data_IF_471590326612
#
_entry.id   IF_471590326612
#
_cell.length_a   1.000
_cell.length_b   1.000
_cell.length_c   1.000
_cell.angle_alpha   90.00
_cell.angle_beta   90.00
_cell.angle_gamma   90.00
#
_symmetry.space_group_name_H-M   'P 1'
#
loop_
_entity.id
_entity.type
_entity.pdbx_description
1 polymer ?
#
# COMPACT_ATOMS: atom_id res chain seq x y z
N UNK A 1 -38.52 -21.10 -13.63
CA UNK A 1 -37.35 -20.48 -15.15
C UNK A 1 -37.81 -19.28 -15.36
N UNK A 2 -36.76 -18.41 -15.05
CA UNK A 2 -36.87 -16.57 -15.13
C UNK A 2 -36.65 -16.10 -16.91
N UNK A 3 -37.07 -15.97 -17.33
CA UNK A 3 -36.42 -14.78 -18.90
C UNK A 3 -35.41 -13.36 -18.06
N UNK A 4 -34.77 -13.33 -19.17
CA UNK A 4 -33.96 -12.11 -18.79
C UNK A 4 -34.15 -11.05 -18.07
N UNK A 5 -35.49 -10.38 -18.81
CA UNK A 5 -35.49 -9.46 -17.79
C UNK A 5 -36.33 -9.56 -16.26
N UNK A 6 -36.86 -10.85 -16.09
CA UNK A 6 -37.59 -11.02 -14.89
C UNK A 6 -36.51 -10.85 -13.93
N UNK A 7 -35.25 -11.79 -14.55
CA UNK A 7 -34.09 -12.29 -13.39
C UNK A 7 -33.19 -10.88 -13.55
N UNK A 8 -33.15 -9.89 -14.48
CA UNK A 8 -32.71 -8.33 -14.16
C UNK A 8 -33.56 -8.00 -13.25
N UNK A 9 -34.52 -7.82 -13.17
CA UNK A 9 -35.52 -7.35 -12.26
C UNK A 9 -35.23 -7.90 -10.78
N UNK A 10 -35.08 -9.52 -10.43
CA UNK A 10 -35.01 -10.01 -8.98
C UNK A 10 -33.57 -9.41 -8.76
N UNK A 11 -32.31 -9.78 -9.85
CA UNK A 11 -31.36 -9.94 -9.03
C UNK A 11 -30.71 -8.08 -9.04
N UNK A 12 -31.24 -7.21 -9.55
CA UNK A 12 -30.88 -5.60 -9.48
C UNK A 12 -29.69 -6.08 -10.73
N UNK A 13 -30.03 -6.10 -11.47
CA UNK A 13 -28.65 -6.29 -12.71
C UNK A 13 -29.53 -5.75 -13.95
N UNK A 14 -28.51 -5.00 -14.64
CA UNK A 14 -29.17 -4.37 -16.09
C UNK A 14 -28.93 -5.78 -17.14
N UNK A 15 -29.94 -6.09 -18.28
CA UNK A 15 -30.07 -6.74 -19.18
C UNK A 15 -28.33 -7.32 -20.09
N UNK A 16 -27.77 -5.55 -19.69
CA UNK A 16 -26.68 -5.26 -20.66
C UNK A 16 -25.52 -6.16 -19.99
N UNK A 17 -25.94 -6.13 -18.74
CA UNK A 17 -25.05 -6.64 -17.76
C UNK A 17 -24.83 -8.36 -17.80
N UNK A 18 -26.29 -8.63 -18.30
CA UNK A 18 -26.40 -10.37 -18.26
C UNK A 18 -26.14 -10.52 -19.81
N UNK A 19 -26.05 -10.20 -20.48
CA UNK A 19 -25.25 -10.54 -21.73
C UNK A 19 -24.14 -10.08 -21.64
N UNK A 20 -22.90 -9.32 -21.48
CA UNK A 20 -21.82 -9.11 -21.12
C UNK A 20 -21.22 -10.51 -20.22
N UNK A 21 -21.95 -10.66 -19.28
CA UNK A 21 -21.71 -11.94 -18.26
C UNK A 21 -22.13 -13.34 -18.98
N UNK A 22 -22.75 -13.24 -19.76
CA UNK A 22 -22.84 -15.11 -20.82
C UNK A 22 -21.57 -14.52 -21.95
N UNK A 23 -21.17 -13.56 -22.77
CA UNK A 23 -20.40 -13.29 -23.48
C UNK A 23 -18.90 -13.38 -23.47
N UNK A 24 -18.58 -13.10 -21.69
CA UNK A 24 -17.52 -13.68 -21.13
C UNK A 24 -17.35 -15.35 -20.21
N UNK A 25 -18.58 -16.05 -20.36
CA UNK A 25 -18.95 -16.77 -19.60
C UNK A 25 -18.50 -16.78 -18.44
N UNK A 26 -19.27 -15.89 -17.51
CA UNK A 26 -19.17 -15.78 -16.31
C UNK A 26 -20.49 -15.98 -15.35
N UNK A 27 -21.58 -15.79 -16.24
CA UNK A 27 -22.99 -16.09 -16.17
C UNK A 27 -23.92 -16.47 -17.21
N UNK A 28 -24.26 -17.58 -17.64
CA UNK A 28 -24.70 -18.10 -18.83
C UNK A 28 -25.55 -18.55 -18.45
N UNK A 29 -27.36 -18.10 -19.19
CA UNK A 29 -28.31 -18.94 -19.36
C UNK A 29 -28.34 -20.35 -19.43
N UNK A 30 -29.28 -20.51 -18.58
CA UNK A 30 -29.57 -22.27 -18.71
C UNK A 30 -30.24 -22.47 -19.86
N UNK A 31 -30.82 -21.41 -20.58
CA UNK A 31 -31.44 -22.02 -22.26
C UNK A 31 -31.29 -21.05 -22.84
N UNK A 32 -31.20 -20.56 -23.89
CA UNK A 32 -31.24 -19.79 -25.11
C UNK A 32 -32.72 -20.38 -26.30
N UNK A 33 -33.79 -19.74 -26.29
CA UNK A 33 -34.33 -19.74 -27.29
C UNK A 33 -34.17 -19.64 -29.10
N UNK A 34 -34.07 -20.91 -29.51
CA UNK A 34 -33.14 -21.72 -31.12
C UNK A 34 -34.19 -20.19 -31.61
N UNK A 35 -35.35 -19.76 -31.59
CA UNK A 35 -36.15 -18.98 -32.69
C UNK A 35 -36.02 -17.29 -32.71
N UNK A 36 -36.19 -17.30 -31.35
CA UNK A 36 -36.21 -16.09 -30.63
C UNK A 36 -34.95 -15.17 -29.93
N UNK A 37 -34.30 -16.39 -29.71
CA UNK A 37 -32.94 -15.85 -29.08
C UNK A 37 -32.73 -15.33 -27.87
N UNK A 38 -33.97 -15.57 -27.58
CA UNK A 38 -34.57 -15.21 -26.20
C UNK A 38 -33.41 -16.05 -24.88
N UNK A 39 -33.01 -15.46 -23.49
CA UNK A 39 -32.22 -16.43 -22.62
C UNK A 39 -32.89 -16.05 -21.39
N UNK A 40 -32.86 -17.33 -20.78
CA UNK A 40 -33.95 -18.05 -19.79
C UNK A 40 -32.76 -18.40 -18.83
N UNK A 41 -33.02 -17.69 -17.09
CA UNK A 41 -31.93 -18.18 -16.03
C UNK A 41 -32.95 -19.05 -15.45
N UNK A 42 -32.06 -19.81 -14.57
CA UNK A 42 -32.79 -20.74 -13.37
C UNK A 42 -32.74 -20.11 -12.48
N UNK A 43 -33.47 -20.35 -10.84
CA UNK A 43 -33.22 -20.34 -9.63
C UNK A 43 -32.14 -20.45 -9.19
N UNK A 44 -31.46 -21.62 -8.89
CA UNK A 44 -30.07 -21.31 -8.42
C UNK A 44 -28.96 -20.44 -8.78
N UNK A 45 -28.97 -20.14 -10.66
CA UNK A 45 -28.29 -18.80 -10.96
C UNK A 45 -28.49 -17.24 -10.06
N UNK A 46 -29.59 -17.49 -9.46
CA UNK A 46 -29.97 -16.02 -8.84
C UNK A 46 -29.06 -16.28 -7.75
N UNK A 47 -28.55 -17.27 -6.87
CA UNK A 47 -27.54 -17.63 -6.16
C UNK A 47 -26.26 -17.37 -6.27
N UNK A 48 -26.09 -17.45 -7.59
CA UNK A 48 -24.68 -17.53 -8.30
C UNK A 48 -24.52 -15.99 -8.62
N UNK A 49 -25.75 -15.58 -8.91
CA UNK A 49 -25.26 -13.74 -9.31
C UNK A 49 -25.27 -12.92 -8.50
N UNK A 50 -25.73 -13.24 -6.89
CA UNK A 50 -25.67 -12.29 -5.67
C UNK A 50 -23.88 -12.62 -5.24
N UNK A 51 -23.61 -13.79 -5.16
CA UNK A 51 -22.22 -13.64 -5.05
C UNK A 51 -21.60 -13.08 -5.58
N UNK A 52 -21.33 -13.32 -7.19
CA UNK A 52 -20.90 -12.37 -8.10
C UNK A 52 -20.69 -10.89 -7.81
N UNK A 53 -21.93 -10.22 -7.24
CA UNK A 53 -22.19 -9.03 -7.03
C UNK A 53 -21.63 -9.16 -5.39
N UNK A 54 -21.75 -9.93 -4.46
CA UNK A 54 -20.85 -9.95 -3.67
C UNK A 54 -19.28 -9.30 -3.38
N UNK A 55 -18.49 -10.14 -4.64
CA UNK A 55 -17.50 -10.42 -4.87
C UNK A 55 -17.01 -9.31 -5.54
N UNK A 56 -17.75 -8.73 -6.44
CA UNK A 56 -17.58 -7.31 -7.08
C UNK A 56 -17.58 -6.31 -5.79
N UNK A 57 -18.68 -5.92 -5.04
CA UNK A 57 -18.43 -4.81 -3.96
C UNK A 57 -16.84 -5.20 -3.40
N UNK A 58 -16.95 -6.46 -2.69
CA UNK A 58 -15.09 -6.73 -2.59
C UNK A 58 -13.96 -6.38 -2.73
N UNK A 59 -14.01 -5.62 -4.52
CA UNK A 59 -13.18 -5.45 -5.30
C UNK A 59 -12.51 -6.41 -6.31
N UNK A 60 -12.81 -7.56 -6.14
CA UNK A 60 -12.66 -8.78 -7.27
C UNK A 60 -13.28 -8.37 -8.26
N UNK A 61 -12.05 -8.34 -9.55
CA UNK A 61 -12.10 -8.27 -11.05
C UNK A 61 -13.12 -8.88 -11.43
N UNK A 62 -13.59 -9.17 -12.91
CA UNK A 62 -14.77 -10.23 -13.19
C UNK A 62 -14.00 -11.53 -13.33
N UNK A 63 -12.49 -11.16 -14.17
CA UNK A 63 -11.41 -12.21 -14.44
C UNK A 63 -11.26 -13.12 -13.12
N UNK A 64 -11.07 -12.96 -12.30
CA UNK A 64 -11.10 -13.22 -10.73
C UNK A 64 -12.32 -14.27 -10.14
N UNK A 65 -13.04 -13.50 -10.04
CA UNK A 65 -14.65 -14.15 -9.99
C UNK A 65 -14.94 -15.23 -10.53
N UNK A 66 -14.73 -15.06 -11.93
CA UNK A 66 -15.10 -16.36 -13.24
C UNK A 66 -13.85 -17.49 -12.39
N UNK A 67 -12.55 -16.70 -12.15
CA UNK A 67 -11.50 -17.99 -11.89
C UNK A 67 -11.60 -19.02 -10.32
N UNK A 68 -12.74 -18.21 -9.38
CA UNK A 68 -13.18 -18.55 -7.96
C UNK A 68 -14.18 -19.49 -8.63
N UNK A 69 -15.23 -18.79 -9.23
CA UNK A 69 -16.57 -19.87 -9.71
C UNK A 69 -16.25 -21.21 -10.31
N UNK A 70 -15.36 -21.17 -11.30
CA UNK A 70 -14.73 -22.38 -11.84
C UNK A 70 -14.27 -23.25 -10.96
N UNK A 71 -13.01 -22.76 -9.84
CA UNK A 71 -12.14 -23.58 -9.70
C UNK A 71 -13.33 -24.30 -8.23
N UNK A 72 -14.22 -24.18 -7.45
CA UNK A 72 -15.10 -24.68 -6.75
C UNK A 72 -14.98 -24.98 -5.61
N UNK A 73 -13.35 -24.54 -5.41
CA UNK A 73 -12.98 -25.19 -4.00
C UNK A 73 -12.76 -24.34 -2.83
N UNK A 74 -13.53 -24.82 -1.52
CA UNK A 74 -14.03 -23.48 -0.93
C UNK A 74 -12.81 -22.64 0.01
N UNK A 75 -11.58 -23.57 0.26
CA UNK A 75 -10.39 -22.95 0.72
C UNK A 75 -9.57 -22.10 -0.03
N UNK A 76 -9.47 -22.34 -1.27
CA UNK A 76 -8.87 -21.56 -2.29
C UNK A 76 -9.82 -20.21 -2.27
N UNK A 77 -11.35 -20.39 -2.25
CA UNK A 77 -12.09 -18.92 -2.40
C UNK A 77 -12.28 -18.36 -0.90
N UNK A 78 -12.04 -19.15 0.26
CA UNK A 78 -11.56 -18.38 1.58
C UNK A 78 -10.60 -17.67 1.41
N UNK A 79 -9.61 -17.96 1.17
CA UNK A 79 -7.37 -17.76 1.00
C UNK A 79 -7.71 -16.53 0.11
N UNK A 80 -8.80 -16.28 -0.91
CA UNK A 80 -8.35 -15.27 -1.57
C UNK A 80 -9.46 -13.85 -0.75
N UNK A 81 -10.40 -14.41 -0.12
CA UNK A 81 -11.35 -13.65 0.40
C UNK A 81 -10.55 -13.09 1.77
N UNK A 82 -9.55 -13.86 2.86
CA UNK A 82 -8.53 -13.47 3.18
C UNK A 82 -7.26 -12.49 2.79
N UNK A 83 -6.67 -12.83 1.81
CA UNK A 83 -5.79 -11.94 1.16
C UNK A 83 -6.54 -10.48 1.02
N UNK A 84 -7.74 -10.43 0.08
CA UNK A 84 -8.56 -9.14 -0.02
C UNK A 84 -8.30 -8.21 1.29
N UNK A 85 -9.41 -9.35 2.29
CA UNK A 85 -9.48 -8.21 3.41
C UNK A 85 -8.48 -7.40 4.05
N UNK A 86 -7.25 -8.86 3.71
CA UNK A 86 -5.73 -7.67 4.47
C UNK A 86 -5.38 -6.47 3.54
N UNK A 87 -5.85 -6.69 2.48
CA UNK A 87 -5.72 -5.16 1.21
C UNK A 87 -6.62 -4.33 1.49
N UNK A 88 -7.58 -4.59 1.80
CA UNK A 88 -9.05 -3.48 2.12
C UNK A 88 -7.97 -2.59 3.51
N UNK A 89 -7.49 -3.35 4.51
CA UNK A 89 -7.29 -3.03 5.70
C UNK A 89 -6.42 -2.36 5.08
N UNK A 90 -5.41 -2.39 4.38
CA UNK A 90 -3.85 -1.66 4.13
C UNK A 90 -4.48 -0.42 3.45
N UNK A 91 -5.35 -0.59 2.68
CA UNK A 91 -6.09 0.73 1.78
C UNK A 91 -6.65 1.62 2.77
N UNK A 92 -7.59 1.20 3.84
CA UNK A 92 -7.92 2.02 4.82
C UNK A 92 -7.00 2.76 5.76
N UNK A 93 -5.85 2.22 6.25
CA UNK A 93 -4.92 2.74 6.82
C UNK A 93 -3.76 3.55 6.12
N UNK A 94 -3.76 3.78 4.85
CA UNK A 94 -2.97 4.64 3.81
C UNK A 94 -4.03 5.84 3.80
N UNK A 95 -5.23 5.33 3.33
CA UNK A 95 -6.47 6.34 2.99
C UNK A 95 -6.16 7.27 4.67
N UNK A 96 -6.27 6.78 5.35
CA UNK A 96 -6.60 7.58 6.82
C UNK A 96 -5.28 8.42 7.07
N UNK A 97 -4.16 7.85 6.51
CA UNK A 97 -3.14 8.50 6.98
C UNK A 97 -3.17 9.97 6.24
N UNK A 98 -3.32 10.00 4.67
CA UNK A 98 -3.74 11.03 3.46
C UNK A 98 -4.53 11.88 4.23
N UNK A 99 -5.67 11.27 4.85
CA UNK A 99 -7.16 12.59 5.51
C UNK A 99 -6.21 13.27 6.44
N UNK A 100 -5.00 12.55 7.22
CA UNK A 100 -5.02 12.95 8.19
C UNK A 100 -3.70 14.41 8.16
N UNK A 101 -3.04 14.26 6.90
CA UNK A 101 -2.04 14.51 6.52
C UNK A 101 -3.10 16.35 5.52
N UNK A 102 -4.01 15.78 4.82
CA UNK A 102 -5.07 16.75 3.88
C UNK A 102 -5.51 17.99 5.35
N UNK A 103 -6.16 17.27 6.09
CA UNK A 103 -6.95 18.28 7.14
C UNK A 103 -6.08 19.09 7.72
N UNK A 104 -5.02 18.83 8.21
CA UNK A 104 -3.45 19.25 8.72
C UNK A 104 -3.08 20.53 7.63
N UNK A 105 -3.09 20.03 6.25
CA UNK A 105 -3.20 20.99 5.61
C UNK A 105 -4.25 21.80 5.05
N UNK A 106 -4.84 21.91 5.24
CA UNK A 106 -6.42 22.70 5.00
C UNK A 106 -6.54 23.46 6.51
N UNK A 107 -6.41 22.63 8.00
CA UNK A 107 -6.20 23.66 8.74
C UNK A 107 -4.62 24.99 8.61
N UNK A 108 -3.67 24.92 8.10
CA UNK A 108 -3.24 25.26 7.67
C UNK A 108 -3.19 26.52 6.68
N UNK A 109 -3.81 26.28 5.68
CA UNK A 109 -4.72 27.15 4.89
C UNK A 109 -5.52 27.75 5.15
N UNK A 110 -6.79 27.97 6.30
CA UNK A 110 -7.47 28.72 6.76
C UNK A 110 -6.87 29.46 7.90
N UNK A 111 -5.56 29.59 8.54
CA UNK A 111 -4.89 30.27 9.10
C UNK A 111 -3.61 31.00 8.41
N UNK A 112 -3.29 30.84 7.49
CA UNK A 112 -2.32 31.33 6.28
C UNK A 112 -2.63 31.62 5.15
N UNK A 113 -3.69 31.30 4.59
CA UNK A 113 -4.46 31.39 3.35
C UNK A 113 -3.16 30.77 2.22
N UNK A 114 -2.36 29.76 2.59
CA UNK A 114 -1.57 28.92 1.66
C UNK A 114 -1.07 27.76 2.66
N UNK A 115 -1.58 26.67 1.37
CA UNK A 115 -1.73 25.19 1.75
C UNK A 115 0.17 24.99 2.00
N UNK A 116 0.91 26.07 1.38
CA UNK A 116 2.00 25.34 1.83
C UNK A 116 2.86 26.47 2.81
N UNK A 117 2.34 27.06 3.37
CA UNK A 117 2.08 27.82 4.69
C UNK A 117 3.84 28.23 5.32
N UNK A 118 3.92 26.00 5.96
CA UNK A 118 4.74 25.81 6.43
C UNK A 118 6.94 25.73 6.11
N UNK A 119 6.09 26.42 4.43
CA UNK A 119 7.90 26.21 3.47
C UNK A 119 8.08 28.14 3.60
N UNK A 120 7.00 28.65 3.96
CA UNK A 120 7.46 30.23 3.80
C UNK A 120 8.36 31.04 5.04
N UNK A 121 8.11 30.28 6.21
CA UNK A 121 9.25 30.21 7.01
C UNK A 121 10.56 29.83 7.81
N UNK A 122 10.68 29.33 6.40
CA UNK A 122 12.70 28.19 6.41
C UNK A 122 13.14 29.31 6.08
N UNK A 123 14.42 30.05 6.90
CA UNK A 123 15.19 30.78 5.86
C UNK A 123 16.57 29.33 5.84
N UNK A 124 16.45 29.82 4.87
CA UNK A 124 17.90 28.72 3.96
C UNK A 124 18.42 29.33 4.31
N UNK A 125 20.03 28.71 4.93
CA UNK A 125 21.56 29.36 4.69
C UNK A 125 22.03 28.16 4.63
N UNK A 126 22.95 28.63 3.67
CA UNK A 126 24.27 27.68 3.01
C UNK A 126 25.19 27.72 4.53
N UNK A 127 25.78 26.50 5.27
CA UNK A 127 27.10 26.82 6.79
C UNK A 127 27.87 25.98 6.19
N UNK A 128 29.02 26.03 6.60
CA UNK A 128 30.07 25.44 6.51
C UNK A 128 30.00 24.03 7.95
N UNK A 129 29.35 22.77 7.32
CA UNK A 129 29.42 21.78 8.32
C UNK A 129 30.90 21.73 8.85
N UNK A 130 31.35 21.46 10.25
CA UNK A 130 31.97 20.99 11.00
C UNK A 130 32.62 18.97 10.47
N UNK A 131 33.51 19.07 10.85
CA UNK A 131 33.65 17.47 10.32
C UNK A 131 33.31 16.94 11.90
N UNK A 132 32.53 16.04 11.63
CA UNK A 132 31.74 15.02 12.58
C UNK A 132 32.45 13.53 12.96
N UNK A 133 32.85 12.98 14.01
CA UNK A 133 32.92 11.39 13.43
C UNK A 133 31.61 10.99 13.70
N UNK A 134 31.61 9.72 13.14
CA UNK A 134 29.58 8.86 13.13
C UNK A 134 30.35 7.43 12.41
N UNK A 135 29.36 6.92 13.27
CA UNK A 135 29.62 4.76 12.45
C UNK A 135 28.28 5.09 11.83
N UNK A 136 28.96 4.20 10.02
CA UNK A 136 28.01 4.89 9.41
C UNK A 136 27.78 3.17 8.78
N UNK A 137 26.75 3.04 8.10
CA UNK A 137 26.15 2.02 7.19
C UNK A 137 25.75 2.47 5.96
N UNK A 138 26.62 1.43 4.82
CA UNK A 138 25.92 2.46 3.34
C UNK A 138 25.50 0.80 2.66
N UNK A 139 24.53 0.58 2.18
CA UNK A 139 24.17 -0.30 1.26
C UNK A 139 22.54 0.45 0.28
N UNK A 140 22.29 -0.87 -0.58
CA UNK A 140 21.30 -0.29 -1.07
C UNK A 140 19.62 -0.73 0.13
N UNK A 141 19.10 0.36 -0.16
CA UNK A 141 17.71 0.35 0.92
C UNK A 141 16.69 0.71 0.70
N UNK A 142 15.83 0.95 0.81
CA UNK A 142 14.35 1.67 1.13
C UNK A 142 14.58 2.54 1.98
N UNK A 143 13.92 3.65 1.72
CA UNK A 143 13.62 4.35 3.13
C UNK A 143 12.77 3.77 4.20
N UNK A 144 11.79 3.09 3.44
CA UNK A 144 11.20 2.68 4.55
C UNK A 144 11.56 1.27 5.57
N UNK A 145 12.77 1.08 5.51
CA UNK A 145 13.53 0.16 6.03
C UNK A 145 14.61 0.79 6.82
N UNK A 146 14.56 2.67 6.81
CA UNK A 146 15.55 3.24 7.89
C UNK A 146 15.51 2.68 9.25
N UNK A 147 14.28 2.34 10.48
CA UNK A 147 14.47 2.55 11.07
C UNK A 147 15.03 0.52 11.41
N UNK A 148 14.97 -0.05 10.69
CA UNK A 148 15.59 -1.59 10.46
C UNK A 148 17.19 -1.51 10.86
N UNK A 149 17.55 -0.52 10.12
CA UNK A 149 19.40 -0.13 9.79
C UNK A 149 20.06 0.51 10.59
N UNK A 150 19.13 1.81 11.67
CA UNK A 150 19.24 1.88 12.25
C UNK A 150 19.30 1.32 14.01
N UNK A 151 18.34 0.82 14.03
CA UNK A 151 18.63 -0.06 15.14
C UNK A 151 19.95 -1.41 15.26
N UNK A 152 20.37 -1.65 13.55
CA UNK A 152 21.43 -2.18 13.70
C UNK A 152 22.80 -1.50 13.80
N UNK A 153 22.74 -0.15 13.83
CA UNK A 153 24.00 0.96 13.99
C UNK A 153 23.86 0.98 15.33
N UNK A 154 23.35 0.96 15.77
CA UNK A 154 22.81 1.31 17.52
C UNK A 154 23.47 0.36 18.56
N UNK A 155 23.16 -1.07 18.14
CA UNK A 155 23.43 -2.20 18.53
C UNK A 155 25.02 -2.54 18.28
N UNK A 156 25.34 -1.32 17.38
CA UNK A 156 27.13 -1.69 17.57
C UNK A 156 28.22 -0.77 18.51
N UNK A 157 27.43 0.43 18.38
CA UNK A 157 27.34 1.37 19.45
C UNK A 157 29.01 0.77 20.76
N UNK A 158 27.66 0.00 21.21
CA UNK A 158 28.69 -0.72 22.81
C UNK A 158 29.86 -1.45 22.20
N UNK A 159 29.55 -1.85 20.91
CA UNK A 159 30.95 -3.08 20.45
C UNK A 159 32.23 -2.30 19.89
N UNK A 160 31.76 -0.93 19.73
CA UNK A 160 32.97 0.22 19.57
C UNK A 160 33.24 1.11 20.00
N UNK A 161 32.61 0.77 21.97
CA UNK A 161 33.24 1.25 22.69
C UNK A 161 33.05 3.14 22.26
N UNK A 162 32.23 3.36 21.76
CA UNK A 162 31.69 4.94 21.43
C UNK A 162 30.48 5.37 22.07
N UNK A 163 30.40 6.84 22.23
CA UNK A 163 29.14 7.20 22.82
C UNK A 163 28.00 8.39 21.63
N UNK A 164 27.25 8.13 20.97
CA UNK A 164 26.64 9.20 20.60
C UNK A 164 26.09 10.54 21.03
N UNK A 165 25.68 11.01 20.01
CA UNK A 165 26.12 12.73 20.39
C UNK A 165 24.34 13.06 20.02
N UNK A 166 23.46 12.01 19.44
CA UNK A 166 22.01 12.21 19.51
C UNK A 166 22.41 12.60 17.73
N UNK A 167 22.78 13.01 17.15
CA UNK A 167 22.94 12.92 16.06
C UNK A 167 22.61 12.07 15.05
N UNK A 168 21.30 11.71 13.87
CA UNK A 168 20.85 11.25 12.94
C UNK A 168 21.09 11.93 11.51
N UNK A 169 21.36 11.11 10.81
CA UNK A 169 21.67 11.31 9.44
C UNK A 169 21.65 10.18 8.35
N UNK A 170 21.25 10.40 6.51
CA UNK A 170 21.33 9.58 6.20
C UNK A 170 22.26 10.15 4.52
N UNK A 171 23.01 10.01 4.02
CA UNK A 171 23.80 10.40 2.58
C UNK A 171 23.24 9.68 1.55
N UNK A 172 22.91 10.33 0.23
CA UNK A 172 22.20 9.68 -0.60
C UNK A 172 23.58 9.62 -1.64
N UNK A 173 24.33 8.54 -2.48
CA UNK A 173 25.20 8.41 -3.47
C UNK A 173 24.50 8.49 -5.03
N UNK A 174 23.20 8.11 -4.72
CA UNK A 174 22.11 8.31 -6.42
C UNK A 174 22.36 9.34 -7.07
N UNK A 175 22.25 9.37 -7.95
CA UNK A 175 22.09 11.05 -8.83
C UNK A 175 20.35 11.08 -8.73
N UNK A 176 19.23 9.95 -8.51
CA UNK A 176 18.58 10.06 -8.77
C UNK A 176 17.74 9.61 -7.18
N UNK A 177 16.44 9.90 -6.59
CA UNK A 177 15.81 9.40 -5.48
C UNK A 177 15.37 8.88 -6.17
N UNK A 178 15.23 7.05 -4.99
CA UNK A 178 14.11 6.14 -5.35
C UNK A 178 14.07 5.51 -4.00
N UNK A 179 12.64 5.64 -3.90
CA UNK A 179 12.28 5.63 -2.61
C UNK A 179 12.67 3.74 -2.14
N UNK A 180 12.10 3.15 -3.16
CA UNK A 180 12.13 1.59 -2.74
C UNK A 180 13.79 1.17 -2.94
N UNK A 181 14.29 1.75 -3.54
CA UNK A 181 15.54 1.23 -3.60
C UNK A 181 17.01 2.30 -3.96
N UNK A 182 17.94 3.06 -2.82
CA UNK A 182 19.04 4.22 -3.15
C UNK A 182 19.89 3.28 -2.32
N UNK A 183 21.08 3.94 -3.11
CA UNK A 183 22.25 3.86 -2.29
C UNK A 183 22.51 4.68 -1.25
N UNK A 184 22.33 4.24 -0.08
CA UNK A 184 22.14 5.35 1.04
C UNK A 184 23.04 4.86 2.07
N UNK A 185 23.82 5.68 2.68
CA UNK A 185 24.53 5.75 3.98
C UNK A 185 24.35 5.93 5.16
N UNK A 186 23.42 5.47 6.34
CA UNK A 186 23.21 6.19 7.65
C UNK A 186 24.21 6.27 8.27
N UNK A 187 24.14 7.50 9.27
CA UNK A 187 25.04 8.09 9.90
C UNK A 187 24.50 8.48 11.14
N UNK A 188 25.29 7.68 12.57
CA UNK A 188 24.79 8.43 13.72
C UNK A 188 26.15 8.81 14.22
N UNK A 189 25.93 9.92 14.62
CA UNK A 189 27.07 11.12 15.13
C UNK A 189 27.89 10.16 16.20
N UNK A 190 28.93 10.44 16.71
CA UNK A 190 29.62 10.06 17.97
C UNK A 190 30.45 11.22 18.42
N UNK A 191 30.78 10.97 20.03
CA UNK A 191 31.43 12.22 20.69
C UNK A 191 32.95 11.43 20.72
N UNK A 192 33.79 12.62 20.29
CA UNK A 192 35.20 12.03 19.99
C UNK A 192 35.80 11.53 21.38
N UNK A 193 36.64 9.84 20.72
CA UNK A 193 36.92 9.36 22.18
C UNK A 193 37.94 10.46 22.87
N UNK A 194 37.82 10.94 24.34
CA UNK A 194 38.79 11.04 24.95
C UNK A 194 40.45 10.43 24.37
N UNK A 195 40.99 10.77 24.26
CA UNK A 195 42.50 10.02 23.99
C UNK A 195 42.99 9.71 25.71
N UNK A 196 42.73 8.45 25.95
CA UNK A 196 43.04 8.07 27.22
C UNK A 196 44.78 8.72 27.08
N UNK A 197 44.63 9.43 28.16
CA UNK A 197 46.22 9.65 28.35
C UNK A 197 46.78 8.71 28.83
N UNK A 198 47.95 7.78 28.23
CA UNK A 198 48.43 7.01 28.62
C UNK A 198 50.19 7.25 29.34
N UNK A 199 49.24 7.78 30.49
CA UNK A 199 50.68 7.99 31.23
C UNK A 199 51.69 6.10 31.39
N UNK A 200 52.83 6.41 31.14
CA UNK A 200 53.46 5.11 30.45
C UNK A 200 54.61 5.42 32.10
N UNK A 201 54.02 5.18 33.20
CA UNK A 201 55.04 5.02 34.06
C UNK A 201 55.77 3.78 33.55
#
# INVERSE_FOLDING_TARGET
MFSIGEFSKTCQVSVKTLHYYDKIGLLKPVKVDALTGYRYYSQPQMEEMLLIQRLKRYGFSLEEIRGMLACGEKRELFSKLLQQKEKLLQQKQETEQVLRELSAHLLDFERTGDIMGYQKGYEIQVVEAPERNVIASRQNMSVDEFGKYYEKLYQRVPEEKVTPNGMVGAVYYDKEFNRECSDIELVVGIREREKADRVIE
#
